data_IF_007853259066
#
_entry.id   IF_007853259066
#
_cell.length_a   1.000
_cell.length_b   1.000
_cell.length_c   1.000
_cell.angle_alpha   90.00
_cell.angle_beta   90.00
_cell.angle_gamma   90.00
#
_symmetry.space_group_name_H-M   'P 1'
#
loop_
_entity.id
_entity.type
_entity.pdbx_description
1 polymer ?
#
# COMPACT_ATOMS: atom_id res chain seq x y z
N UNK A 1 15.81 -10.28 10.72
CA UNK A 1 16.26 -11.09 10.28
C UNK A 1 15.83 -11.60 8.69
N UNK A 2 14.60 -11.92 8.33
CA UNK A 2 13.81 -12.52 7.53
C UNK A 2 13.39 -11.22 6.99
N UNK A 3 13.12 -10.40 7.55
CA UNK A 3 12.73 -9.01 6.50
C UNK A 3 14.05 -7.72 6.24
N UNK A 4 14.95 -7.89 6.71
CA UNK A 4 15.78 -7.52 5.74
C UNK A 4 16.35 -7.58 4.59
N UNK A 5 16.18 -9.25 4.21
CA UNK A 5 16.34 -10.06 3.46
C UNK A 5 15.14 -9.83 2.02
N UNK A 6 14.10 -9.61 2.58
CA UNK A 6 12.71 -8.80 1.91
C UNK A 6 12.77 -7.53 1.38
N UNK A 7 13.28 -6.57 1.64
CA UNK A 7 13.95 -5.25 1.69
C UNK A 7 15.16 -5.43 0.48
N UNK A 8 16.36 -6.14 1.00
CA UNK A 8 17.55 -6.11 -0.18
C UNK A 8 16.77 -6.61 -1.30
N UNK A 9 16.21 -7.83 -1.68
CA UNK A 9 15.40 -8.70 -2.68
C UNK A 9 14.60 -7.87 -3.46
N UNK A 10 14.19 -6.93 -2.62
CA UNK A 10 13.11 -5.49 -3.59
C UNK A 10 14.09 -5.07 -4.06
N UNK A 11 15.37 -4.63 -3.45
CA UNK A 11 16.43 -3.08 -3.92
C UNK A 11 17.08 -3.77 -5.15
N UNK A 12 17.25 -4.84 -4.93
CA UNK A 12 18.00 -6.00 -6.06
C UNK A 12 17.23 -6.16 -7.78
N UNK A 13 15.99 -5.90 -7.25
CA UNK A 13 15.30 -5.75 -8.86
C UNK A 13 14.54 -4.82 -9.06
N UNK A 14 14.97 -3.28 -8.13
CA UNK A 14 14.00 -2.39 -8.21
C UNK A 14 14.04 -1.41 -9.72
N UNK A 15 14.97 -1.61 -10.75
CA UNK A 15 15.52 -1.64 -11.43
C UNK A 15 14.45 -2.21 -13.01
N UNK A 16 14.48 -3.42 -12.73
CA UNK A 16 13.59 -4.14 -13.74
C UNK A 16 12.37 -4.61 -12.77
N UNK A 17 11.90 -4.24 -11.60
CA UNK A 17 10.21 -4.32 -11.31
C UNK A 17 9.36 -4.28 -12.03
N UNK A 18 9.10 -3.30 -12.94
CA UNK A 18 7.96 -2.83 -13.69
C UNK A 18 8.43 -3.98 -14.99
N UNK A 19 9.04 -4.60 -15.41
CA UNK A 19 9.40 -5.27 -16.69
C UNK A 19 8.19 -6.06 -16.74
N UNK A 20 8.64 -6.39 -18.12
CA UNK A 20 7.94 -8.43 -18.29
C UNK A 20 6.58 -8.61 -17.82
N UNK A 21 5.98 -9.88 -17.39
CA UNK A 21 5.00 -10.06 -17.33
C UNK A 21 4.52 -9.85 -16.02
N UNK A 22 5.33 -9.85 -14.95
CA UNK A 22 5.39 -9.50 -13.33
C UNK A 22 4.79 -8.10 -13.42
N UNK A 23 5.54 -7.22 -13.77
CA UNK A 23 5.49 -5.54 -13.94
C UNK A 23 3.90 -5.44 -14.26
N UNK A 24 3.39 -6.20 -15.56
CA UNK A 24 2.12 -5.77 -15.84
C UNK A 24 1.10 -6.27 -15.39
N UNK A 25 1.46 -6.96 -14.47
CA UNK A 25 0.50 -8.04 -13.83
C UNK A 25 0.37 -6.82 -12.03
N UNK A 26 1.60 -6.27 -11.80
CA UNK A 26 1.43 -5.14 -10.82
C UNK A 26 0.60 -3.97 -11.16
N UNK A 27 1.08 -3.69 -12.27
CA UNK A 27 0.37 -2.26 -12.95
C UNK A 27 -0.94 -2.54 -12.72
N UNK A 28 -1.58 -3.82 -13.13
CA UNK A 28 -3.12 -3.94 -13.44
C UNK A 28 -3.61 -3.83 -12.61
N UNK A 29 -2.94 -4.48 -11.06
CA UNK A 29 -3.51 -4.52 -9.74
C UNK A 29 -3.40 -2.88 -9.20
N UNK A 30 -2.67 -2.38 -9.91
CA UNK A 30 -1.60 -1.08 -8.94
C UNK A 30 -3.74 0.54 -9.67
N UNK A 31 -3.59 0.12 -11.19
CA UNK A 31 -4.62 0.59 -11.77
C UNK A 31 -6.06 0.36 -10.77
N UNK A 32 -6.22 -0.73 -10.92
CA UNK A 32 -7.58 -1.04 -10.25
C UNK A 32 -7.97 -0.89 -8.91
N UNK A 33 -6.73 -0.69 -8.47
CA UNK A 33 -6.39 0.18 -6.12
C UNK A 33 -6.71 1.44 -7.06
N UNK A 34 -6.33 2.21 -7.75
CA UNK A 34 -6.15 3.47 -7.89
C UNK A 34 -7.81 3.87 -8.08
N UNK A 35 -8.54 3.00 -9.27
CA UNK A 35 -10.51 3.29 -9.65
C UNK A 35 -10.70 3.15 -8.31
N UNK A 36 -10.28 2.22 -7.56
CA UNK A 36 -11.28 1.84 -6.42
C UNK A 36 -11.16 2.81 -5.24
N UNK A 37 -10.02 3.82 -5.00
CA UNK A 37 -9.44 4.46 -3.94
C UNK A 37 -10.04 5.52 -4.36
N UNK A 38 -9.81 6.43 -5.61
CA UNK A 38 -11.16 7.33 -6.50
C UNK A 38 -12.39 7.35 -6.28
N UNK A 39 -12.77 5.98 -6.30
CA UNK A 39 -14.03 5.65 -6.28
C UNK A 39 -14.58 5.86 -4.20
N UNK A 40 -13.86 5.60 -3.36
CA UNK A 40 -13.50 5.92 -1.73
C UNK A 40 -14.11 7.40 -1.39
N UNK A 41 -12.69 7.68 -1.98
CA UNK A 41 -12.59 9.22 -1.85
C UNK A 41 -12.52 10.18 -3.44
N UNK A 42 -13.62 10.70 -4.17
CA UNK A 42 -13.70 10.84 -5.49
C UNK A 42 -12.62 12.24 -5.98
N UNK A 43 -12.19 12.94 -4.44
CA UNK A 43 -11.62 14.07 -4.80
C UNK A 43 -10.39 14.50 -3.55
N UNK A 44 -9.34 13.66 -3.34
CA UNK A 44 -8.12 13.74 -2.37
C UNK A 44 -7.67 14.55 -2.65
N UNK A 45 -7.18 15.31 -1.80
CA UNK A 45 -6.10 16.36 -1.44
C UNK A 45 -4.60 15.85 -1.48
N UNK A 46 -4.52 15.14 -0.25
CA UNK A 46 -3.20 14.38 0.57
C UNK A 46 -3.13 12.88 0.50
N UNK A 47 -2.33 12.29 -0.38
CA UNK A 47 -2.48 10.73 -0.68
C UNK A 47 -1.21 10.31 -0.36
N UNK A 48 -1.31 9.10 0.19
CA UNK A 48 -0.10 8.62 0.94
C UNK A 48 0.05 7.12 0.86
N UNK A 49 0.80 6.75 0.04
CA UNK A 49 1.04 4.77 -0.79
C UNK A 49 2.50 4.54 0.25
N UNK A 50 1.60 3.06 0.95
CA UNK A 50 2.09 3.05 1.99
C UNK A 50 3.18 1.42 1.29
N UNK A 51 4.45 1.55 0.89
CA UNK A 51 5.55 0.05 0.09
C UNK A 51 5.24 0.88 -0.77
N UNK A 52 5.02 1.87 -1.69
CA UNK A 52 4.88 2.60 -2.99
C UNK A 52 5.80 2.00 -4.00
N UNK A 53 6.73 1.10 -3.58
CA UNK A 53 7.88 0.18 -4.50
C UNK A 53 8.61 1.70 -5.47
N UNK A 54 8.16 1.72 -7.11
CA UNK A 54 8.73 2.08 -7.81
C UNK A 54 8.01 3.61 -8.18
N UNK A 55 6.81 4.17 -7.44
CA UNK A 55 6.19 4.36 -7.59
C UNK A 55 4.67 5.05 -8.39
N UNK A 56 4.59 3.70 -9.31
CA UNK A 56 3.66 3.81 -10.24
C UNK A 56 1.95 4.08 -10.01
N UNK A 57 1.77 3.52 -8.41
CA UNK A 57 0.19 4.14 -8.38
C UNK A 57 0.20 5.08 -8.21
N UNK A 58 1.33 5.85 -7.56
CA UNK A 58 0.73 7.18 -7.51
C UNK A 58 0.86 8.18 -8.46
N UNK A 59 2.01 7.92 -9.73
CA UNK A 59 1.95 8.19 -10.78
C UNK A 59 0.32 8.07 -11.43
N UNK A 60 -0.06 7.34 -11.42
CA UNK A 60 -1.58 7.04 -11.60
C UNK A 60 -2.57 7.51 -10.95
N UNK A 61 -2.60 7.90 -9.56
CA UNK A 61 -3.35 8.49 -9.20
C UNK A 61 -3.25 9.75 -9.13
N UNK A 62 -1.88 10.58 -9.36
CA UNK A 62 -1.66 12.02 -10.04
C UNK A 62 -2.40 12.63 -10.73
N UNK A 63 -2.11 11.61 -11.91
CA UNK A 63 -3.23 11.84 -13.13
C UNK A 63 -4.89 11.40 -13.31
N UNK A 64 -5.06 10.95 -12.36
CA UNK A 64 -6.45 10.55 -12.34
C UNK A 64 -7.39 11.59 -11.05
N UNK A 65 -6.31 12.27 -9.83
CA UNK A 65 -6.74 13.31 -9.33
C UNK A 65 -6.04 15.04 -9.61
N UNK A 66 -6.56 15.39 -10.14
CA UNK A 66 -5.44 16.71 -10.78
C UNK A 66 -5.80 17.83 -9.53
N UNK A 67 -6.78 17.48 -8.46
CA UNK A 67 -6.62 18.78 -7.43
C UNK A 67 -6.20 18.14 -6.11
N UNK A 68 -5.50 17.01 -6.04
CA UNK A 68 -4.47 16.75 -5.06
C UNK A 68 -3.12 17.78 -5.48
N UNK A 69 -2.79 17.84 -4.12
CA UNK A 69 -2.01 18.71 -3.51
C UNK A 69 -0.66 17.98 -3.01
N UNK A 70 -0.54 16.66 -2.55
CA UNK A 70 0.26 16.35 -2.00
C UNK A 70 0.03 14.70 -2.14
N UNK A 71 0.97 14.15 -3.32
CA UNK A 71 1.04 12.54 -3.60
C UNK A 71 2.52 12.01 -2.91
N UNK A 72 2.46 11.64 -1.44
CA UNK A 72 3.29 10.86 -0.75
C UNK A 72 3.95 9.64 -0.87
N UNK A 73 4.58 8.98 -1.20
CA UNK A 73 5.48 7.43 -1.14
C UNK A 73 6.55 7.35 0.00
N UNK A 74 5.95 6.10 0.34
CA UNK A 74 6.96 5.60 1.30
C UNK A 74 7.75 4.11 1.24
N UNK A 75 8.71 4.13 0.89
CA UNK A 75 9.27 2.36 0.99
C UNK A 75 10.34 1.86 1.77
N UNK A 76 10.54 0.76 2.24
CA UNK A 76 11.76 0.29 2.68
C UNK A 76 12.96 0.10 2.13
N UNK A 77 12.89 -0.03 0.44
CA UNK A 77 13.72 -0.74 0.28
C UNK A 77 14.53 1.21 -0.72
N UNK A 78 15.24 1.39 -0.17
CA UNK A 78 15.85 2.75 -0.90
C UNK A 78 15.83 3.30 -2.01
N UNK A 79 16.46 1.73 -2.92
CA UNK A 79 16.93 1.75 -4.61
C UNK A 79 15.06 1.34 -5.33
N UNK A 80 14.15 0.97 -4.60
CA UNK A 80 12.64 1.45 -4.95
C UNK A 80 12.44 2.82 -4.55
N UNK A 81 12.89 3.68 -3.68
CA UNK A 81 12.82 5.10 -3.66
C UNK A 81 13.27 5.68 -4.71
N UNK A 82 14.78 5.68 -5.46
CA UNK A 82 15.48 6.39 -6.18
C UNK A 82 14.86 5.72 -7.68
N UNK A 83 14.71 4.58 -7.83
CA UNK A 83 13.63 4.50 -9.00
C UNK A 83 12.36 5.24 -9.19
N UNK A 84 11.56 5.42 -7.88
CA UNK A 84 10.59 6.35 -7.84
C UNK A 84 10.40 7.80 -8.80
N UNK A 85 11.52 8.37 -7.79
CA UNK A 85 12.22 9.76 -7.98
C UNK A 85 12.73 9.74 -9.09
N UNK A 86 13.07 9.19 -9.90
CA UNK A 86 14.05 9.41 -11.53
C UNK A 86 12.21 9.12 -12.32
N UNK A 87 12.00 8.61 -11.95
CA UNK A 87 10.40 8.18 -12.99
C UNK A 87 9.30 9.30 -12.44
N UNK A 88 9.24 10.16 -11.59
CA UNK A 88 8.72 10.80 -10.99
C UNK A 88 8.40 12.64 -11.85
N UNK A 89 7.06 12.15 -12.58
CA UNK A 89 7.29 13.50 -13.62
C UNK A 89 5.72 14.37 -13.39
N UNK A 90 5.70 14.60 -11.94
CA UNK A 90 4.74 15.70 -11.75
C UNK A 90 5.10 15.76 -10.08
N UNK A 91 5.72 17.22 -10.27
CA UNK A 91 6.19 17.65 -9.12
C UNK A 91 5.32 17.95 -7.54
N UNK A 92 4.02 17.39 -7.58
CA UNK A 92 3.24 17.02 -6.06
C UNK A 92 3.96 15.61 -5.70
N UNK A 93 4.29 14.99 -6.34
CA UNK A 93 5.34 13.62 -5.75
C UNK A 93 6.29 13.63 -4.93
N UNK A 94 6.19 13.21 -3.75
CA UNK A 94 7.06 13.00 -2.88
C UNK A 94 7.79 11.87 -2.35
N UNK A 95 8.35 11.27 -2.83
CA UNK A 95 9.02 9.45 -1.81
C UNK A 95 9.95 9.89 -0.89
N UNK A 96 10.13 8.73 -0.02
CA UNK A 96 11.09 9.08 0.84
C UNK A 96 11.24 7.24 1.66
N UNK A 97 12.85 7.10 1.67
CA UNK A 97 12.86 6.12 2.08
C UNK A 97 12.05 5.36 3.74
N UNK A 98 11.63 4.25 4.24
CA UNK A 98 11.29 4.38 5.79
C UNK A 98 10.42 2.84 5.48
N UNK A 99 9.40 2.85 6.78
CA UNK A 99 8.78 1.35 7.06
C UNK A 99 7.56 1.63 7.27
N UNK A 100 6.44 0.98 7.13
CA UNK A 100 4.90 1.47 7.44
C UNK A 100 4.98 1.21 8.86
N UNK A 101 5.68 0.58 9.49
CA UNK A 101 5.36 1.03 11.40
C UNK A 101 5.89 2.23 11.75
N UNK A 102 6.42 3.34 11.12
CA UNK A 102 7.18 4.34 11.76
C UNK A 102 6.46 5.72 10.64
N UNK A 103 5.63 6.01 10.01
CA UNK A 103 5.35 7.85 8.75
C UNK A 103 5.81 8.46 9.42
N UNK A 104 6.19 8.88 8.39
CA UNK A 104 7.23 10.65 9.89
C UNK A 104 6.19 11.90 8.78
N UNK A 105 4.97 11.29 9.32
CA UNK A 105 4.20 12.44 8.47
C UNK A 105 3.41 12.49 10.09
N UNK A 106 2.69 13.68 10.27
CA UNK A 106 1.96 13.99 11.42
C UNK A 106 0.58 13.44 11.49
N UNK A 107 0.18 13.40 12.69
CA UNK A 107 -1.24 13.09 12.80
C UNK A 107 -2.35 13.47 11.59
N UNK A 108 -3.50 12.67 11.42
CA UNK A 108 -4.44 13.10 10.81
C UNK A 108 -3.93 14.46 9.64
N UNK A 109 -3.20 13.79 8.42
CA UNK A 109 -2.85 14.24 7.60
C UNK A 109 -3.38 14.32 6.26
N UNK A 110 -3.43 12.70 5.93
CA UNK A 110 -3.57 12.21 4.75
C UNK A 110 -5.40 11.93 4.94
N UNK A 111 -6.04 12.78 3.87
CA UNK A 111 -7.53 11.82 3.63
C UNK A 111 -7.66 10.74 2.55
N UNK A 112 -6.42 10.12 1.81
CA UNK A 112 -6.91 8.75 1.70
C UNK A 112 -5.15 8.06 1.26
N UNK A 113 -5.01 6.73 2.30
CA UNK A 113 -4.12 6.08 2.27
C UNK A 113 -4.08 5.16 1.71
N UNK A 114 -3.14 4.65 0.78
CA UNK A 114 -3.24 3.64 -0.25
C UNK A 114 -2.04 2.79 0.04
N UNK A 115 -2.32 1.37 0.07
CA UNK A 115 -1.18 0.15 -0.26
C UNK A 115 -1.54 -0.85 -1.20
N UNK A 116 -0.45 -1.40 -2.02
CA UNK A 116 -1.24 -2.27 -2.64
C UNK A 116 0.30 -3.25 -2.75
N UNK A 117 0.00 -4.58 -3.04
CA UNK A 117 0.59 -5.86 -2.85
C UNK A 117 2.17 -5.50 -1.57
N UNK A 118 2.08 -4.62 -0.89
CA UNK A 118 3.05 -4.51 0.45
C UNK A 118 3.11 -4.78 1.69
N UNK A 119 1.66 -5.08 2.04
CA UNK A 119 0.99 -5.33 3.39
C UNK A 119 1.86 -6.67 3.77
N UNK A 120 1.55 -7.46 2.90
CA UNK A 120 2.19 -9.28 3.44
C UNK A 120 3.81 -8.82 3.96
N UNK A 121 4.32 -7.66 2.99
CA UNK A 121 5.88 -7.64 3.83
C UNK A 121 6.38 -6.85 5.13
N UNK A 122 5.04 -6.09 5.89
CA UNK A 122 5.67 -4.65 6.68
C UNK A 122 6.04 -5.95 7.48
N UNK A 123 7.06 -5.56 8.62
CA UNK A 123 7.35 -6.06 9.54
C UNK A 123 6.91 -6.45 10.89
N UNK A 124 6.02 -5.55 11.33
CA UNK A 124 4.37 -5.74 12.13
C UNK A 124 3.56 -4.77 11.29
N UNK A 125 2.49 -5.71 10.88
CA UNK A 125 1.02 -5.59 10.27
C UNK A 125 0.50 -4.46 11.40
N UNK A 126 0.28 -5.01 12.64
CA UNK A 126 -0.42 -4.07 13.46
C UNK A 126 -0.10 -2.64 13.65
N UNK A 127 1.41 -2.73 13.58
CA UNK A 127 1.92 -0.85 14.21
C UNK A 127 2.04 -0.63 12.97
N UNK A 128 2.16 -1.11 11.33
CA UNK A 128 2.08 -0.15 10.45
C UNK A 128 1.14 0.58 10.44
N UNK A 129 -0.50 -0.53 10.67
CA UNK A 129 -2.13 -0.11 10.40
C UNK A 129 -2.16 0.58 11.83
N UNK A 130 -1.99 0.53 12.74
CA UNK A 130 -2.11 2.16 13.80
C UNK A 130 -1.20 3.39 13.23
N UNK A 131 -0.15 3.12 12.52
CA UNK A 131 0.53 4.59 11.79
C UNK A 131 -0.57 4.91 10.55
N UNK A 132 -0.80 3.89 10.19
CA UNK A 132 -1.80 4.38 8.47
C UNK A 132 -3.22 4.86 9.34
N UNK A 133 -3.90 4.55 10.43
CA UNK A 133 -5.00 5.33 11.18
C UNK A 133 -4.58 6.30 11.95
N UNK A 134 -3.58 6.38 12.33
CA UNK A 134 -2.61 7.83 12.56
C UNK A 134 -2.86 9.03 12.04
N UNK A 135 -2.11 8.95 10.69
CA UNK A 135 -1.60 10.04 9.64
C UNK A 135 -2.84 10.41 8.72
N UNK A 136 -3.97 9.07 8.58
CA UNK A 136 -5.23 9.21 8.09
C UNK A 136 -5.92 10.49 8.96
N UNK A 137 -6.61 11.21 8.04
CA UNK A 137 -7.56 12.48 8.69
C UNK A 137 -8.92 11.49 9.07
N UNK A 138 -9.57 12.70 10.19
CA UNK A 138 -10.97 12.03 10.21
C UNK A 138 -12.20 11.92 9.06
N UNK A 139 -12.43 10.59 8.80
CA UNK A 139 -13.32 10.41 7.66
C UNK A 139 -12.65 10.17 6.56
N UNK A 140 -11.04 10.19 6.45
CA UNK A 140 -10.51 9.34 5.79
C UNK A 140 -10.01 8.17 5.76
N UNK A 141 -10.06 7.90 4.33
CA UNK A 141 -10.02 6.03 3.69
C UNK A 141 -8.39 5.62 3.46
N UNK A 142 -8.58 4.06 4.04
CA UNK A 142 -7.45 3.67 3.91
C UNK A 142 -8.06 2.80 2.61
N UNK A 143 -7.32 2.26 1.40
CA UNK A 143 -7.42 1.01 0.73
C UNK A 143 -6.41 0.29 0.77
N UNK A 144 -6.33 -0.68 0.98
CA UNK A 144 -5.25 -1.90 1.50
C UNK A 144 -5.66 -3.21 0.66
N UNK A 145 -4.83 -3.00 -0.89
CA UNK A 145 -5.01 -4.23 -1.61
C UNK A 145 -3.57 -5.72 -1.46
N UNK A 146 -3.96 -6.48 -1.36
CA UNK A 146 -2.61 -7.53 -1.09
C UNK A 146 -3.73 -9.33 -1.35
N UNK A 147 -2.77 -10.10 -0.86
CA UNK A 147 -3.28 -11.58 -1.09
C UNK A 147 -4.02 -11.79 -0.03
N UNK A 148 -5.05 -11.88 0.00
CA UNK A 148 -5.94 -12.43 0.97
C UNK A 148 -6.93 -13.44 0.40
N UNK A 149 -6.29 -14.33 0.46
CA UNK A 149 -7.08 -15.57 0.45
C UNK A 149 -6.88 -17.06 0.84
N UNK A 150 -7.78 -18.13 1.62
CA UNK A 150 -7.72 -18.91 2.12
C UNK A 150 -7.03 -20.16 1.78
N UNK A 151 -7.05 -19.86 0.26
CA UNK A 151 -6.18 -21.01 -0.66
C UNK A 151 -4.88 -20.55 -0.15
N UNK A 152 -4.39 -19.64 0.15
CA UNK A 152 -2.56 -19.25 0.52
C UNK A 152 -2.34 -20.12 1.84
N UNK A 153 -3.22 -21.03 2.46
CA UNK A 153 -2.83 -21.60 3.82
C UNK A 153 -2.12 -22.51 3.96
N UNK A 154 -1.47 -23.42 2.71
CA UNK A 154 -0.57 -23.86 2.92
C UNK A 154 0.80 -23.71 2.77
N UNK A 155 1.11 -22.20 2.40
CA UNK A 155 2.08 -21.37 2.33
C UNK A 155 1.93 -20.80 3.82
N UNK A 156 1.49 -20.49 4.75
CA UNK A 156 1.23 -20.26 6.03
C UNK A 156 2.05 -21.29 6.66
N UNK A 157 1.59 -22.56 6.58
CA UNK A 157 2.49 -23.53 7.48
C UNK A 157 4.01 -23.11 6.87
N UNK A 158 4.09 -23.08 6.09
CA UNK A 158 5.90 -22.93 5.56
C UNK A 158 6.39 -21.85 5.99
N UNK A 159 5.96 -21.48 7.39
CA UNK A 159 7.16 -20.59 7.91
C UNK A 159 6.77 -18.88 8.35
N UNK A 160 5.56 -18.62 7.29
CA UNK A 160 5.43 -17.10 7.99
C UNK A 160 4.47 -16.72 8.82
N UNK A 161 4.90 -17.23 9.86
CA UNK A 161 4.08 -17.13 10.96
C UNK A 161 3.22 -15.64 11.07
N UNK A 162 2.40 -14.72 11.25
CA UNK A 162 2.06 -13.59 11.80
C UNK A 162 1.01 -12.86 10.72
N UNK A 163 1.85 -13.34 9.14
CA UNK A 163 1.18 -12.15 8.17
C UNK A 163 -0.76 -12.23 8.10
N UNK A 164 -1.04 -11.32 7.78
CA UNK A 164 -2.68 -11.67 8.00
C UNK A 164 -3.22 -11.73 6.04
N UNK A 165 -3.25 -13.04 5.77
CA UNK A 165 -3.59 -13.34 4.62
C UNK A 165 -4.80 -13.94 4.64
N UNK A 166 -5.37 -13.77 5.82
CA UNK A 166 -7.03 -13.93 5.47
C UNK A 166 -7.81 -12.35 6.10
N UNK A 167 -8.83 -12.77 5.65
CA UNK A 167 -10.26 -11.67 5.49
C UNK A 167 -10.39 -11.23 6.62
N UNK A 168 -10.57 -12.10 7.54
CA UNK A 168 -11.10 -12.12 9.13
C UNK A 168 -9.89 -11.53 9.80
N UNK A 169 -8.88 -12.09 9.66
CA UNK A 169 -7.55 -11.63 10.58
C UNK A 169 -6.97 -10.00 9.83
N UNK A 170 -7.29 -9.86 8.67
CA UNK A 170 -6.89 -8.14 8.42
C UNK A 170 -7.98 -7.35 8.78
N UNK A 171 -9.10 -7.81 8.90
CA UNK A 171 -10.24 -7.36 9.36
C UNK A 171 -10.68 -6.92 11.31
N UNK A 172 -9.69 -7.93 11.75
CA UNK A 172 -9.41 -7.35 13.50
C UNK A 172 -8.10 -6.90 13.65
N UNK A 173 -7.20 -6.62 12.26
CA UNK A 173 -6.30 -5.71 12.72
C UNK A 173 -6.40 -4.39 12.36
N UNK A 174 -7.38 -3.85 11.73
CA UNK A 174 -8.43 -3.04 11.26
C UNK A 174 -8.98 -2.04 11.83
N UNK A 175 -9.74 -3.20 13.16
CA UNK A 175 -10.57 -2.86 13.89
C UNK A 175 -9.89 -2.31 14.96
N UNK A 176 -8.80 -3.15 15.42
CA UNK A 176 -7.52 -2.87 16.46
C UNK A 176 -6.87 -1.71 16.09
N UNK A 177 -6.84 -1.04 15.43
CA UNK A 177 -5.61 0.05 15.01
C UNK A 177 -7.01 1.62 14.81
N UNK A 178 -8.68 1.09 14.99
CA UNK A 178 -9.33 2.44 15.13
C UNK A 178 -9.95 2.77 13.54
N UNK A 179 -9.40 1.56 12.87
CA UNK A 179 -10.36 1.83 11.38
C UNK A 179 -11.78 1.49 11.02
N UNK A 180 -12.90 1.69 10.66
CA UNK A 180 -14.18 0.77 10.96
C UNK A 180 -14.43 0.45 9.36
N UNK A 181 -15.96 -0.19 9.63
CA UNK A 181 -16.39 -0.20 8.35
C UNK A 181 -15.23 -0.81 7.12
N UNK A 182 -15.06 -2.13 7.60
CA UNK A 182 -14.31 -2.64 6.45
C UNK A 182 -14.96 -3.63 5.21
N UNK A 183 -15.10 -3.04 3.74
CA UNK A 183 -15.63 -3.64 2.92
C UNK A 183 -14.73 -4.18 2.10
N UNK A 184 -14.94 -5.52 1.31
CA UNK A 184 -14.09 -6.56 0.53
C UNK A 184 -14.25 -6.02 -0.35
N UNK A 185 -13.67 -6.27 -1.77
CA UNK A 185 -13.53 -5.77 -3.02
C UNK A 185 -12.88 -6.39 -3.62
N UNK A 186 -12.95 -7.19 -4.95
CA UNK A 186 -12.30 -8.34 -5.72
C UNK A 186 -11.35 -7.57 -7.20
N UNK A 187 -10.13 -7.30 -6.48
CA UNK A 187 -9.66 -6.94 -7.44
C UNK A 187 -8.98 -7.17 -8.92
N UNK A 188 -8.06 -8.61 -8.79
CA UNK A 188 -7.58 -9.46 -9.64
C UNK A 188 -7.87 -10.76 -9.47
N UNK A 189 -8.48 -11.71 -10.04
CA UNK A 189 -8.38 -12.71 -9.75
C UNK A 189 -9.39 -13.35 -8.59
N UNK A 190 -8.62 -15.19 -8.11
CA UNK A 190 -9.90 -15.16 -6.53
C UNK A 190 -8.82 -14.84 -5.73
N UNK A 191 -7.51 -13.81 -5.77
CA UNK A 191 -6.83 -14.45 -4.84
C UNK A 191 -6.42 -12.87 -4.37
N UNK A 192 -6.35 -11.62 -5.53
CA UNK A 192 -5.40 -10.37 -4.78
C UNK A 192 -7.36 -9.72 -4.81
N UNK A 193 -7.19 -8.79 -3.35
CA UNK A 193 -8.24 -8.30 -2.82
C UNK A 193 -7.73 -7.23 -2.21
N UNK A 194 -9.07 -5.97 -2.47
CA UNK A 194 -8.57 -5.09 -1.47
C UNK A 194 -9.78 -5.23 -0.36
N UNK A 195 -9.23 -3.99 0.64
CA UNK A 195 -10.31 -3.65 1.81
C UNK A 195 -10.19 -2.11 2.21
N UNK A 196 -11.39 -1.71 2.19
CA UNK A 196 -11.64 -0.37 2.53
C UNK A 196 -12.28 0.09 3.75
N UNK A 197 -11.12 0.64 4.55
CA UNK A 197 -12.04 0.90 5.97
C UNK A 197 -11.91 2.67 6.11
N UNK A 198 -12.22 3.27 6.96
CA UNK A 198 -13.00 4.82 7.18
C UNK A 198 -11.74 4.33 8.74
N UNK A 199 -11.42 6.25 9.05
CA UNK A 199 -11.17 6.67 10.18
C UNK A 199 -12.13 7.47 10.78
#
# INVERSE_FOLDING_TARGET
MARDRDVAAFGERAHGYDEGGRGRLHHQIADRTADLALSCVPAPRQILDVGCGTGYLLGRLAACAPQAEVLAGIDAAPAMIEVARDAAADDRLRFVTGRAERLPWPAATFDLVVSTTSFDHWADQRAGLAECARVLAPGGCLVLADLFSVLLLPTLLAGRRGKARTRRRAAHLLTAAGLHSPQWHRLYAVIIQAVTATK
#
